data_IF_634297075830
#
_entry.id   IF_634297075830
#
_cell.length_a   1.000
_cell.length_b   1.000
_cell.length_c   1.000
_cell.angle_alpha   90.00
_cell.angle_beta   90.00
_cell.angle_gamma   90.00
#
_symmetry.space_group_name_H-M   'P 1'
#
loop_
_entity.id
_entity.type
_entity.pdbx_description
1 polymer ?
#
# COMPACT_ATOMS: atom_id res chain seq x y z
N UNK A 1 23.59 36.72 5.85
CA UNK A 1 22.93 37.12 7.14
C UNK A 1 22.55 35.20 6.65
N UNK A 2 22.57 34.09 7.51
CA UNK A 2 21.75 33.25 7.74
C UNK A 2 20.81 33.24 8.22
N UNK A 3 19.79 32.21 7.57
CA UNK A 3 18.56 31.70 8.34
C UNK A 3 18.33 30.06 7.87
N UNK A 4 18.93 29.07 8.43
CA UNK A 4 19.03 27.81 8.38
C UNK A 4 17.66 27.41 8.81
N UNK A 5 16.95 26.57 8.23
CA UNK A 5 15.86 25.89 8.72
C UNK A 5 16.36 24.64 8.35
N UNK A 6 16.38 24.26 10.12
CA UNK A 6 16.60 22.37 10.46
C UNK A 6 15.35 21.39 9.55
N UNK A 7 16.16 20.80 8.55
CA UNK A 7 15.67 20.35 8.27
C UNK A 7 15.64 18.84 9.32
N UNK A 8 14.96 18.31 9.87
CA UNK A 8 15.33 17.22 11.05
C UNK A 8 14.79 15.83 10.04
N UNK A 9 16.10 14.93 9.66
CA UNK A 9 15.85 13.67 9.15
C UNK A 9 14.81 13.26 9.96
N UNK A 10 13.48 13.02 9.73
CA UNK A 10 12.85 11.85 10.48
C UNK A 10 13.15 10.81 10.39
N UNK A 11 13.82 9.64 10.89
CA UNK A 11 14.23 8.42 11.09
C UNK A 11 12.68 7.47 10.63
N UNK A 12 11.63 8.18 10.28
CA UNK A 12 10.73 7.10 9.71
C UNK A 12 10.70 7.19 8.22
N UNK A 13 11.37 8.06 7.21
CA UNK A 13 11.48 8.44 6.01
C UNK A 13 12.28 7.47 5.58
N UNK A 14 12.78 6.30 6.12
CA UNK A 14 14.16 5.50 5.38
C UNK A 14 13.53 4.94 4.83
N UNK A 15 12.16 4.49 4.73
CA UNK A 15 11.07 3.47 4.73
C UNK A 15 9.40 4.15 3.74
N UNK A 16 9.33 4.89 3.80
CA UNK A 16 8.38 6.07 3.33
C UNK A 16 7.93 5.77 1.54
N UNK A 17 9.10 5.00 0.79
CA UNK A 17 9.45 5.27 -0.68
C UNK A 17 8.80 3.55 -0.45
N UNK A 18 8.73 2.67 0.22
CA UNK A 18 8.55 1.23 0.22
C UNK A 18 7.11 0.90 0.54
N UNK A 19 6.87 2.00 1.36
CA UNK A 19 5.49 2.12 1.89
C UNK A 19 4.59 2.53 0.75
N UNK A 20 4.82 3.51 -0.19
CA UNK A 20 4.47 3.92 -0.76
C UNK A 20 4.34 3.12 -2.49
N UNK A 21 5.44 2.59 -2.60
CA UNK A 21 5.31 1.85 -3.19
C UNK A 21 4.43 0.25 -2.87
N UNK A 22 4.47 -0.15 -2.18
CA UNK A 22 3.57 -1.07 -1.79
C UNK A 22 1.56 -0.51 -2.06
N UNK A 23 1.56 0.74 -1.60
CA UNK A 23 0.20 1.56 -1.57
C UNK A 23 0.16 0.94 -2.90
N UNK A 24 0.70 2.11 -3.74
CA UNK A 24 0.43 2.29 -5.63
C UNK A 24 0.02 0.48 -6.11
N UNK A 25 0.80 -0.53 -5.79
CA UNK A 25 -0.13 -2.37 -6.14
C UNK A 25 -0.90 -2.13 -5.54
N UNK A 26 -1.56 -2.06 -4.39
CA UNK A 26 -2.81 -2.16 -4.11
C UNK A 26 -4.06 -1.22 -4.88
N UNK A 27 -3.52 -0.55 -5.22
CA UNK A 27 -4.35 0.75 -5.63
C UNK A 27 -4.43 0.23 -7.40
N UNK A 28 -3.16 -0.25 -8.35
CA UNK A 28 -3.18 -1.55 -9.04
C UNK A 28 -4.28 -2.79 -8.85
N UNK A 29 -4.28 -3.53 -7.87
CA UNK A 29 -5.39 -4.67 -6.96
C UNK A 29 -6.53 -4.03 -7.48
N UNK A 30 -6.39 -3.10 -6.62
CA UNK A 30 -8.74 -2.47 -6.56
C UNK A 30 -8.75 -2.05 -7.97
N UNK A 31 -8.30 -1.77 -8.83
CA UNK A 31 -8.15 -1.65 -10.37
C UNK A 31 -8.63 -3.04 -11.03
N UNK A 32 -7.85 -3.47 -10.39
CA UNK A 32 -8.01 -5.28 -11.05
C UNK A 32 -9.53 -5.52 -10.79
N UNK A 33 -9.61 -5.30 -9.19
CA UNK A 33 -10.97 -5.90 -8.68
C UNK A 33 -12.16 -5.62 -8.71
N UNK A 34 -11.74 -4.11 -9.58
CA UNK A 34 -13.13 -3.54 -10.04
C UNK A 34 -13.41 -3.58 -11.33
N UNK A 35 -12.44 -4.32 -12.60
CA UNK A 35 -12.57 -4.93 -13.74
C UNK A 35 -13.18 -6.30 -13.98
N UNK A 36 -12.81 -7.16 -13.14
CA UNK A 36 -13.54 -8.30 -12.87
C UNK A 36 -14.96 -8.23 -12.28
N UNK A 37 -15.69 -7.17 -11.35
CA UNK A 37 -16.72 -6.67 -11.11
C UNK A 37 -17.35 -6.74 -12.20
N UNK A 38 -16.87 -5.04 -12.78
CA UNK A 38 -17.56 -5.39 -14.54
C UNK A 38 -17.62 -6.12 -15.59
N UNK A 39 -16.76 -6.86 -15.66
CA UNK A 39 -16.36 -8.09 -16.22
C UNK A 39 -17.49 -9.18 -16.02
N UNK A 40 -17.92 -9.29 -15.27
CA UNK A 40 -19.10 -10.12 -14.21
C UNK A 40 -18.44 -11.76 -14.32
N UNK A 41 -17.12 -11.75 -13.30
CA UNK A 41 -16.14 -12.72 -13.62
C UNK A 41 -16.50 -13.45 -12.89
N UNK A 42 -16.19 -14.97 -11.98
CA UNK A 42 -16.04 -15.78 -11.50
C UNK A 42 -15.79 -15.64 -10.15
N UNK A 43 -17.25 -15.66 -9.02
CA UNK A 43 -17.17 -15.47 -7.58
C UNK A 43 -15.40 -15.64 -6.65
N UNK A 44 -15.36 -16.94 -7.49
CA UNK A 44 -14.16 -17.33 -6.91
C UNK A 44 -12.58 -16.54 -7.41
N UNK A 45 -12.78 -15.87 -8.24
CA UNK A 45 -11.48 -15.19 -8.77
C UNK A 45 -11.44 -13.75 -8.14
N UNK A 46 -12.50 -13.10 -8.14
CA UNK A 46 -13.08 -12.03 -7.39
C UNK A 46 -12.25 -12.42 -6.69
N UNK A 47 -13.05 -13.43 -5.52
CA UNK A 47 -12.74 -13.34 -4.04
C UNK A 47 -10.98 -13.99 -3.63
N UNK A 48 -10.40 -14.27 -4.32
CA UNK A 48 -9.17 -14.71 -5.02
C UNK A 48 -8.53 -12.80 -4.80
N UNK A 49 -9.11 -12.08 -5.73
CA UNK A 49 -8.50 -10.54 -5.33
C UNK A 49 -8.49 -10.18 -4.21
N UNK A 50 -9.79 -10.36 -3.69
CA UNK A 50 -10.29 -9.55 -2.48
C UNK A 50 -9.25 -10.03 -1.50
N UNK A 51 -9.02 -11.43 -1.48
CA UNK A 51 -7.68 -11.61 -0.57
C UNK A 51 -6.44 -11.44 -0.66
N UNK A 52 -5.89 -11.62 -1.51
CA UNK A 52 -4.44 -10.88 -2.31
C UNK A 52 -4.39 -9.28 -1.43
N UNK A 53 -5.47 -8.39 -2.19
CA UNK A 53 -5.58 -7.13 -1.44
C UNK A 53 -5.20 -7.20 -0.05
N UNK A 54 -6.41 -7.71 0.79
CA UNK A 54 -6.10 -7.89 1.84
C UNK A 54 -5.60 -8.49 3.01
N UNK A 55 -4.55 -9.41 2.24
CA UNK A 55 -3.02 -9.95 2.78
C UNK A 55 -2.37 -8.87 2.38
N UNK A 56 -1.74 -8.04 1.47
CA UNK A 56 -0.82 -6.85 0.92
C UNK A 56 -0.86 -6.05 1.70
N UNK A 57 -2.27 -5.07 1.88
CA UNK A 57 -2.88 -4.38 3.45
C UNK A 57 -2.36 -4.58 4.68
N UNK A 58 -2.30 -5.82 4.90
CA UNK A 58 -2.15 -6.45 6.36
C UNK A 58 -0.41 -6.37 6.48
N UNK A 59 0.43 -7.00 5.13
CA UNK A 59 1.59 -6.62 5.45
C UNK A 59 2.40 -4.93 5.59
N UNK A 60 1.70 -4.05 4.78
CA UNK A 60 1.26 -2.74 5.24
C UNK A 60 1.34 -2.05 6.54
N UNK A 61 0.42 -2.67 7.14
CA UNK A 61 -0.04 -2.01 8.72
C UNK A 61 1.28 -2.96 9.57
N UNK A 62 1.30 -4.26 9.08
CA UNK A 62 2.36 -5.22 10.46
C UNK A 62 3.77 -4.31 9.94
N UNK A 63 4.51 -3.63 8.78
CA UNK A 63 5.47 -2.75 8.82
C UNK A 63 5.13 -1.63 9.37
N UNK A 64 4.15 -0.75 9.33
CA UNK A 64 4.33 0.37 10.21
C UNK A 64 3.65 -0.03 11.81
N UNK A 65 3.29 -1.16 12.60
CA UNK A 65 3.15 -1.55 13.94
C UNK A 65 4.31 -1.19 14.47
N UNK A 66 5.63 -2.67 13.79
CA UNK A 66 6.88 -3.32 14.07
C UNK A 66 7.64 -2.07 14.46
N UNK A 67 7.35 -0.84 13.83
CA UNK A 67 8.32 0.56 13.99
C UNK A 67 7.54 1.21 14.96
N UNK A 68 6.84 1.07 15.65
CA UNK A 68 6.16 2.39 16.51
C UNK A 68 7.15 2.34 17.70
#
# INVERSE_FOLDING_TARGET
MQAHENHTPHGYIHRKEDYLRRLRRIEGQARGLQRLVEEEEYCIDILTQVSAMTKALQSVSLGLLVRS
#
